data_IF_136375252462
#
_entry.id   IF_136375252462
#
_cell.length_a   1.000
_cell.length_b   1.000
_cell.length_c   1.000
_cell.angle_alpha   90.00
_cell.angle_beta   90.00
_cell.angle_gamma   90.00
#
_symmetry.space_group_name_H-M   'P 1'
#
loop_
_entity.id
_entity.type
_entity.pdbx_description
1 polymer ?
#
# COMPACT_ATOMS: atom_id res chain seq x y z
N UNK A 1 -11.04 -2.55 -2.75
CA UNK A 1 -11.32 -1.60 -3.69
C UNK A 1 -12.42 -2.54 -4.51
N UNK A 2 -12.34 -3.74 -5.37
CA UNK A 2 -13.07 -4.86 -6.02
C UNK A 2 -14.14 -4.81 -5.09
N UNK A 3 -15.09 -4.99 -4.37
CA UNK A 3 -16.31 -4.47 -3.57
C UNK A 3 -16.51 -3.46 -4.06
N UNK A 4 -15.90 -2.13 -3.83
CA UNK A 4 -16.63 -0.58 -3.78
C UNK A 4 -16.74 -0.52 -5.67
N UNK A 5 -15.59 -1.19 -6.32
CA UNK A 5 -15.68 -0.92 -7.78
C UNK A 5 -16.96 -1.42 -8.47
N UNK A 6 -17.55 -2.96 -7.97
CA UNK A 6 -18.42 -3.56 -8.10
C UNK A 6 -19.67 -2.72 -8.43
N UNK A 7 -19.58 -2.12 -6.76
CA UNK A 7 -20.99 -1.42 -5.77
C UNK A 7 -21.44 -0.50 -6.65
N UNK A 8 -20.29 0.29 -7.74
CA UNK A 8 -20.60 1.63 -8.33
C UNK A 8 -20.70 1.12 -9.60
N UNK A 9 -21.08 0.14 -10.34
CA UNK A 9 -21.61 -0.45 -11.00
C UNK A 9 -20.57 -0.59 -12.29
N UNK A 10 -19.62 -1.41 -11.84
CA UNK A 10 -18.09 -1.36 -13.23
C UNK A 10 -17.80 -2.64 -13.33
N UNK A 11 -17.36 -3.57 -13.80
CA UNK A 11 -17.02 -5.19 -14.30
C UNK A 11 -15.69 -4.57 -14.14
N UNK A 12 -15.27 -6.14 -13.07
CA UNK A 12 -13.57 -5.98 -12.91
C UNK A 12 -12.91 -7.28 -12.97
N UNK A 13 -11.31 -7.39 -14.11
CA UNK A 13 -11.26 -8.10 -14.03
C UNK A 13 -9.85 -8.48 -12.96
N UNK A 14 -10.41 -8.96 -11.84
CA UNK A 14 -9.04 -9.06 -10.91
C UNK A 14 -7.71 -10.12 -10.95
N UNK A 15 -6.58 -9.79 -11.20
CA UNK A 15 -5.47 -10.34 -11.84
C UNK A 15 -4.67 -10.38 -10.96
N UNK A 16 -4.25 -11.70 -10.21
CA UNK A 16 -2.88 -11.90 -8.79
C UNK A 16 -2.64 -13.35 -9.49
N UNK A 17 -1.17 -13.34 -8.73
CA UNK A 17 -0.35 -14.89 -8.63
C UNK A 17 -0.08 -15.63 -7.86
N UNK A 18 -1.17 -14.63 -6.55
CA UNK A 18 -1.16 -15.49 -4.99
C UNK A 18 0.34 -15.32 -4.41
N UNK A 19 0.94 -14.77 -5.01
CA UNK A 19 2.61 -14.68 -4.08
C UNK A 19 1.96 -14.85 -2.72
N UNK A 20 0.87 -13.27 -2.39
CA UNK A 20 0.95 -12.94 -1.02
C UNK A 20 -0.78 -13.12 -0.82
N UNK A 21 -1.21 -12.89 -2.07
CA UNK A 21 -2.66 -12.69 -2.09
C UNK A 21 -3.51 -14.29 -2.06
N UNK A 22 -4.89 -13.68 -1.41
CA UNK A 22 -5.46 -15.12 -1.24
C UNK A 22 -7.03 -14.71 -1.71
N UNK A 23 -7.59 -16.04 -2.52
CA UNK A 23 -8.24 -16.44 -3.54
C UNK A 23 -10.19 -15.82 -2.22
N UNK A 24 -9.46 -16.29 -0.88
CA UNK A 24 -10.37 -16.70 0.42
C UNK A 24 -10.48 -15.02 0.12
N UNK A 25 -10.00 -14.18 -0.04
CA UNK A 25 -10.08 -11.90 0.05
C UNK A 25 -11.49 -12.19 -0.87
N UNK A 26 -12.31 -12.54 -1.96
CA UNK A 26 -12.81 -12.35 -3.10
C UNK A 26 -14.12 -13.70 -3.12
N UNK A 27 -14.25 -14.83 -2.23
CA UNK A 27 -14.76 -15.87 -1.96
C UNK A 27 -16.08 -15.13 -2.03
N UNK A 28 -16.69 -14.27 -1.36
CA UNK A 28 -17.92 -13.57 -1.33
C UNK A 28 -18.45 -12.95 -2.71
N UNK A 29 -17.60 -13.15 -3.41
CA UNK A 29 -17.88 -12.43 -4.90
C UNK A 29 -17.87 -13.47 -6.34
N UNK A 30 -17.77 -15.15 -5.64
CA UNK A 30 -17.35 -16.00 -6.50
C UNK A 30 -18.68 -16.27 -8.09
N UNK A 31 -19.95 -15.96 -7.36
CA UNK A 31 -20.74 -15.95 -8.25
C UNK A 31 -21.22 -14.63 -8.68
N UNK A 32 -20.56 -13.77 -8.44
CA UNK A 32 -21.23 -12.13 -9.07
C UNK A 32 -20.25 -12.06 -10.37
N UNK A 33 -21.53 -11.95 -11.67
CA UNK A 33 -21.48 -12.02 -12.59
C UNK A 33 -20.41 -10.55 -13.36
N UNK A 34 -19.95 -9.43 -12.33
CA UNK A 34 -19.32 -8.48 -12.38
C UNK A 34 -17.68 -8.38 -11.98
N UNK A 35 -17.05 -9.79 -11.49
CA UNK A 35 -15.97 -10.10 -11.46
C UNK A 35 -15.55 -11.91 -12.08
N UNK A 36 -14.25 -11.26 -12.78
CA UNK A 36 -13.66 -12.28 -13.27
C UNK A 36 -12.14 -12.22 -12.73
N UNK A 37 -11.54 -13.62 -12.08
CA UNK A 37 -10.20 -13.95 -11.47
C UNK A 37 -9.28 -14.60 -12.48
N UNK A 38 -8.33 -13.58 -12.88
CA UNK A 38 -7.29 -14.19 -13.48
C UNK A 38 -5.92 -14.45 -13.06
N UNK A 39 -5.70 -15.59 -12.82
CA UNK A 39 -4.43 -16.37 -12.18
C UNK A 39 -3.36 -15.83 -12.92
N UNK A 40 -2.22 -14.76 -12.65
CA UNK A 40 -1.32 -14.18 -13.77
C UNK A 40 -0.30 -13.35 -12.56
N UNK A 41 1.04 -13.02 -13.52
CA UNK A 41 2.28 -12.51 -13.01
C UNK A 41 2.02 -11.63 -14.06
N UNK A 42 2.06 -9.97 -13.18
CA UNK A 42 2.27 -9.07 -14.03
C UNK A 42 4.02 -8.60 -14.78
N UNK A 43 4.85 -9.47 -13.99
CA UNK A 43 6.10 -9.51 -14.83
C UNK A 43 6.33 -10.09 -15.68
N UNK A 44 5.06 -10.78 -16.67
CA UNK A 44 4.76 -10.98 -17.96
C UNK A 44 3.85 -10.12 -19.15
N UNK A 45 4.34 -10.35 -19.92
CA UNK A 45 2.97 -9.54 -20.68
C UNK A 45 1.53 -10.06 -20.54
N UNK A 46 0.55 -9.49 -20.29
CA UNK A 46 -0.95 -8.99 -20.21
C UNK A 46 -1.53 -8.76 -21.33
N UNK A 47 -2.39 -9.59 -22.14
CA UNK A 47 -3.37 -9.43 -23.44
C UNK A 47 -4.64 -9.23 -23.14
N UNK A 48 -5.34 -8.10 -22.74
CA UNK A 48 -6.77 -7.84 -21.59
C UNK A 48 -7.30 -6.74 -22.42
N UNK A 49 -8.24 -6.41 -22.60
CA UNK A 49 -9.35 -4.94 -22.83
C UNK A 49 -9.90 -4.59 -21.53
N UNK A 50 -9.68 -3.17 -21.55
CA UNK A 50 -9.69 -2.45 -19.79
C UNK A 50 -9.39 -1.05 -20.72
N UNK A 51 -11.03 -0.26 -19.44
CA UNK A 51 -10.75 1.38 -19.50
C UNK A 51 -9.97 1.79 -18.47
N UNK A 52 -9.33 1.29 -17.38
CA UNK A 52 -8.70 1.60 -15.88
C UNK A 52 -8.35 0.53 -15.27
N UNK A 53 -6.46 0.66 -15.16
CA UNK A 53 -5.64 -0.06 -14.45
C UNK A 53 -5.36 0.57 -12.99
N UNK A 54 -5.32 -0.60 -11.99
CA UNK A 54 -5.29 -0.12 -10.70
C UNK A 54 -4.35 -1.24 -10.60
N UNK A 55 -3.05 -0.33 -10.59
CA UNK A 55 -1.63 -1.54 -10.55
C UNK A 55 -1.24 -1.24 -9.12
N UNK A 56 -2.07 -2.56 -8.07
CA UNK A 56 -1.92 -2.66 -7.13
C UNK A 56 -0.61 -3.97 -6.24
N UNK A 57 -0.10 -4.46 -7.43
CA UNK A 57 0.34 -5.68 -7.54
C UNK A 57 1.76 -5.49 -6.89
N UNK A 58 2.55 -5.87 -5.36
CA UNK A 58 3.69 -5.77 -4.87
C UNK A 58 3.57 -6.93 -3.72
N UNK A 59 4.41 -7.49 -3.52
CA UNK A 59 4.63 -7.71 -1.78
C UNK A 59 4.98 -6.30 -1.34
N UNK A 60 4.64 -6.35 0.03
CA UNK A 60 4.11 -4.74 0.36
C UNK A 60 4.73 -4.93 1.73
N UNK A 61 4.83 -6.18 2.21
CA UNK A 61 5.21 -6.16 4.26
C UNK A 61 6.97 -6.62 3.96
N UNK A 62 7.67 -6.35 5.01
CA UNK A 62 9.29 -6.66 5.49
C UNK A 62 8.73 -8.16 5.27
N UNK A 63 8.47 -8.81 5.86
CA UNK A 63 8.17 -10.42 5.53
C UNK A 63 8.51 -10.61 4.21
N UNK A 64 7.18 -10.57 3.68
CA UNK A 64 7.03 -10.83 2.16
C UNK A 64 8.09 -9.92 1.06
N UNK A 65 8.29 -9.03 1.51
CA UNK A 65 9.35 -8.67 0.62
C UNK A 65 10.71 -9.25 0.40
N UNK A 66 11.17 -9.36 1.92
CA UNK A 66 12.22 -9.91 1.84
C UNK A 66 12.63 -11.47 1.85
N UNK A 67 11.49 -12.11 1.49
CA UNK A 67 11.08 -13.13 1.20
C UNK A 67 12.07 -13.87 0.06
N UNK A 68 12.00 -12.65 -0.96
CA UNK A 68 12.21 -13.09 -2.42
C UNK A 68 12.40 -11.14 -3.08
N UNK A 69 13.78 -10.83 -2.68
CA UNK A 69 14.11 -9.30 -3.17
C UNK A 69 14.14 -9.53 -4.07
N UNK A 70 14.59 -10.23 -5.25
CA UNK A 70 14.65 -10.11 -6.58
C UNK A 70 13.11 -9.76 -6.92
N UNK A 71 12.33 -10.86 -7.07
CA UNK A 71 10.92 -10.95 -7.99
C UNK A 71 10.36 -9.96 -7.20
N UNK A 72 10.51 -9.37 -5.94
CA UNK A 72 9.71 -8.20 -5.58
C UNK A 72 10.09 -6.83 -6.31
N UNK A 73 11.39 -7.06 -6.66
CA UNK A 73 12.28 -5.68 -7.43
C UNK A 73 11.62 -5.48 -8.87
N UNK A 74 11.54 -7.11 -9.02
CA UNK A 74 10.69 -7.43 -10.89
C UNK A 74 9.40 -6.74 -11.05
N UNK A 75 8.88 -7.29 -9.80
CA UNK A 75 7.32 -7.40 -10.14
C UNK A 75 7.06 -5.78 -9.97
N UNK A 76 8.02 -4.42 -9.12
CA UNK A 76 8.12 -3.39 -9.07
C UNK A 76 8.22 -2.30 -10.71
N UNK A 77 9.44 -3.41 -11.16
CA UNK A 77 10.25 -2.74 -12.15
C UNK A 77 9.22 -2.84 -13.29
N UNK A 78 9.42 -4.57 -13.96
CA UNK A 78 9.11 -5.21 -15.23
C UNK A 78 7.52 -4.67 -14.83
N UNK A 79 6.81 -5.17 -14.09
CA UNK A 79 5.82 -5.54 -13.63
C UNK A 79 4.50 -4.10 -13.88
N UNK A 80 5.38 -2.80 -13.66
CA UNK A 80 4.93 -1.43 -13.98
C UNK A 80 5.83 -1.33 -15.98
N UNK A 81 6.37 -1.75 -16.19
CA UNK A 81 6.30 -1.24 -17.50
C UNK A 81 5.66 -2.23 -18.60
N UNK A 82 5.30 -3.54 -17.91
CA UNK A 82 4.18 -4.62 -18.69
C UNK A 82 2.72 -3.85 -18.59
N UNK A 83 2.39 -3.43 -17.43
CA UNK A 83 1.09 -2.15 -17.20
C UNK A 83 1.11 -0.73 -18.03
N UNK A 84 2.08 -0.93 -17.71
CA UNK A 84 2.40 0.87 -18.61
C UNK A 84 2.03 0.65 -20.37
N UNK A 85 3.05 -0.72 -20.50
CA UNK A 85 2.71 -0.79 -22.12
C UNK A 85 1.11 -1.54 -22.36
N UNK A 86 0.66 -1.95 -21.65
CA UNK A 86 -0.98 -2.27 -21.47
C UNK A 86 -1.74 -1.34 -21.82
N UNK A 87 -1.44 -0.47 -20.82
CA UNK A 87 -2.40 0.99 -20.68
C UNK A 87 -1.92 1.87 -22.03
N UNK A 88 -0.83 1.72 -22.32
CA UNK A 88 -0.80 2.31 -23.54
C UNK A 88 -1.13 2.10 -24.74
N UNK A 89 -1.21 0.79 -25.27
CA UNK A 89 -1.94 0.14 -25.63
C UNK A 89 -3.25 0.32 -26.44
N UNK A 90 -3.93 -0.08 -24.97
CA UNK A 90 -5.72 0.71 -25.02
C UNK A 90 -5.87 1.70 -24.93
N UNK A 91 -4.73 2.88 -24.66
CA UNK A 91 -5.16 4.49 -24.34
C UNK A 91 -6.05 4.25 -22.85
N UNK A 92 -5.49 3.72 -21.98
CA UNK A 92 -6.92 3.46 -20.54
C UNK A 92 -5.48 4.06 -19.57
N UNK A 93 -6.47 4.44 -18.72
CA UNK A 93 -5.95 5.37 -17.22
C UNK A 93 -5.82 4.30 -16.28
N UNK A 94 -4.46 4.51 -15.95
CA UNK A 94 -3.37 3.86 -15.11
C UNK A 94 -3.24 4.27 -14.10
N UNK A 95 -3.09 3.67 -12.51
CA UNK A 95 -3.19 3.98 -11.13
C UNK A 95 -2.07 2.91 -10.88
N UNK A 96 -0.98 3.73 -10.15
CA UNK A 96 -0.09 3.24 -9.13
C UNK A 96 -0.22 3.29 -8.31
N UNK A 97 0.10 2.15 -7.30
CA UNK A 97 -0.31 2.02 -5.68
C UNK A 97 1.29 2.23 -5.68
N UNK A 98 1.81 3.15 -5.47
CA UNK A 98 2.94 3.73 -4.62
C UNK A 98 3.20 3.85 -2.90
N UNK A 99 3.82 4.14 -2.45
CA UNK A 99 4.08 3.99 -0.79
C UNK A 99 4.84 4.88 -0.25
N UNK A 100 4.28 5.07 1.31
CA UNK A 100 5.18 6.43 1.83
C UNK A 100 7.11 5.78 1.88
N UNK A 101 7.54 4.29 1.79
CA UNK A 101 8.43 3.95 1.37
C UNK A 101 9.82 4.69 0.73
N UNK A 102 8.86 5.35 -0.54
CA UNK A 102 10.02 6.19 -1.07
C UNK A 102 10.41 7.29 -0.76
N UNK A 103 10.00 7.38 0.82
CA UNK A 103 10.46 8.60 1.44
C UNK A 103 11.96 8.11 2.69
N UNK A 104 12.13 6.52 2.04
CA UNK A 104 12.94 6.41 3.21
C UNK A 104 12.67 6.60 5.11
N UNK A 105 14.19 6.56 5.54
CA UNK A 105 14.15 7.41 6.57
C UNK A 105 14.29 9.06 6.36
N UNK A 106 12.93 9.46 6.76
CA UNK A 106 12.78 11.13 6.24
C UNK A 106 13.50 12.01 7.33
N UNK A 107 14.40 12.67 6.77
CA UNK A 107 14.59 14.05 7.68
C UNK A 107 13.58 15.14 7.93
N UNK A 108 12.80 15.20 7.16
CA UNK A 108 11.33 16.24 7.57
C UNK A 108 9.89 15.16 8.03
N UNK A 109 9.19 16.50 8.94
CA UNK A 109 8.44 15.73 9.46
C UNK A 109 6.92 16.68 9.71
N UNK A 110 6.18 16.43 8.65
CA UNK A 110 5.58 15.64 8.34
C UNK A 110 5.75 15.49 6.62
N UNK A 111 5.84 13.94 5.50
CA UNK A 111 6.26 14.06 4.44
C UNK A 111 5.19 14.49 3.50
N UNK A 112 5.98 15.33 2.84
CA UNK A 112 4.98 16.16 1.66
C UNK A 112 5.59 15.72 0.45
N UNK A 113 4.62 15.49 -1.13
CA UNK A 113 5.31 15.20 -1.89
C UNK A 113 6.34 15.79 -2.76
N UNK A 114 6.65 17.01 -2.36
CA UNK A 114 7.80 17.29 -3.31
C UNK A 114 9.31 16.99 -2.00
N UNK A 115 9.01 16.52 -1.43
CA UNK A 115 10.98 15.82 -0.30
C UNK A 115 11.20 14.37 -0.96
N UNK A 116 12.21 14.09 -1.54
CA UNK A 116 12.61 13.23 -2.96
C UNK A 116 12.90 12.11 -2.21
N UNK A 117 12.75 12.24 -0.83
CA UNK A 117 13.53 11.08 0.22
C UNK A 117 14.56 10.78 0.77
N UNK A 118 14.73 10.10 1.41
CA UNK A 118 16.03 9.36 2.14
C UNK A 118 16.64 7.86 2.34
N UNK A 119 16.28 7.08 1.08
CA UNK A 119 16.24 5.71 1.08
C UNK A 119 17.77 5.26 0.97
N UNK A 120 18.04 4.01 1.79
CA UNK A 120 19.22 3.54 1.58
C UNK A 120 19.20 2.75 0.67
N UNK A 121 19.79 2.80 -0.25
CA UNK A 121 19.84 1.61 -1.59
C UNK A 121 20.45 0.36 -1.82
N UNK A 122 21.28 0.07 -0.52
CA UNK A 122 21.62 -0.65 -0.10
C UNK A 122 21.31 -1.56 1.06
N UNK A 123 20.28 -1.36 1.74
CA UNK A 123 19.47 -1.86 2.35
C UNK A 123 18.70 -3.13 2.31
N UNK A 124 18.89 -4.02 3.08
CA UNK A 124 17.83 -5.21 3.08
C UNK A 124 15.96 -4.43 3.04
N UNK A 125 15.95 -3.61 2.54
CA UNK A 125 14.27 -2.52 2.08
C UNK A 125 14.71 -2.35 0.86
N UNK A 126 15.67 -2.12 -0.01
CA UNK A 126 15.79 -1.35 -0.97
C UNK A 126 14.78 -2.24 -2.35
N UNK A 127 15.41 -3.88 -2.48
CA UNK A 127 14.46 -4.56 -3.14
C UNK A 127 12.69 -3.66 -3.44
N UNK A 128 12.30 -3.24 -2.08
CA UNK A 128 10.69 -2.61 -2.12
C UNK A 128 10.98 -1.07 -2.81
N UNK A 129 11.51 -0.20 -1.87
CA UNK A 129 11.13 1.15 -1.75
C UNK A 129 12.06 0.90 -2.48
N UNK A 130 13.31 1.44 -3.36
CA UNK A 130 13.91 1.65 -4.81
C UNK A 130 12.97 0.82 -6.33
N UNK A 131 12.48 -0.30 -5.90
CA UNK A 131 11.32 -0.76 -6.60
C UNK A 131 10.14 0.11 -6.94
N UNK A 132 9.32 0.65 -5.94
CA UNK A 132 8.64 1.56 -5.94
C UNK A 132 8.95 2.93 -5.99
N UNK A 133 10.03 3.42 -6.46
CA UNK A 133 10.65 4.81 -6.79
C UNK A 133 10.91 4.81 -8.41
N UNK A 134 11.47 3.71 -8.65
CA UNK A 134 12.23 3.37 -10.28
C UNK A 134 10.56 3.37 -10.62
N UNK A 135 9.23 2.29 -10.06
CA UNK A 135 7.88 2.61 -10.56
C UNK A 135 7.29 4.02 -10.85
N UNK A 136 7.51 4.89 -10.06
CA UNK A 136 7.14 6.17 -10.35
C UNK A 136 7.80 6.43 -11.38
N UNK A 137 9.39 6.48 -11.77
CA UNK A 137 9.59 7.39 -12.70
C UNK A 137 9.36 6.57 -13.78
N UNK A 138 8.91 5.74 -13.59
CA UNK A 138 8.54 4.81 -15.25
C UNK A 138 7.32 5.62 -15.89
N UNK A 139 6.38 5.63 -14.49
CA UNK A 139 4.86 6.08 -14.60
C UNK A 139 5.34 7.54 -15.15
N UNK A 140 5.91 8.86 -14.69
CA UNK A 140 6.48 9.88 -14.97
C UNK A 140 6.72 10.32 -16.25
N UNK A 141 7.99 9.08 -16.78
CA UNK A 141 8.19 9.22 -18.38
C UNK A 141 7.74 8.37 -18.85
N UNK A 142 6.52 7.82 -18.95
CA UNK A 142 5.36 6.88 -20.20
C UNK A 142 4.72 8.15 -20.09
N UNK A 143 4.30 9.33 -18.63
CA UNK A 143 3.43 10.37 -19.67
C UNK A 143 4.10 11.62 -20.34
N UNK A 144 5.34 11.52 -19.82
CA UNK A 144 6.37 12.60 -20.90
C UNK A 144 6.26 12.36 -21.78
N UNK A 145 6.71 11.02 -22.06
CA UNK A 145 7.27 10.75 -23.35
C UNK A 145 5.79 10.37 -24.54
N UNK A 146 4.98 9.87 -23.86
CA UNK A 146 3.73 9.19 -24.36
C UNK A 146 2.28 10.01 -23.97
N UNK A 147 2.30 10.51 -23.46
CA UNK A 147 0.89 11.53 -22.82
C UNK A 147 -0.09 10.59 -22.46
N UNK A 148 1.07 9.26 -21.46
CA UNK A 148 -0.41 8.25 -21.50
C UNK A 148 -0.93 9.13 -20.02
N UNK A 149 -2.28 9.07 -19.44
CA UNK A 149 -3.31 9.18 -18.30
C UNK A 149 -2.80 8.08 -16.93
N UNK A 150 -1.95 8.81 -16.23
CA UNK A 150 -1.55 7.84 -15.34
C UNK A 150 -1.71 9.10 -13.71
N UNK A 151 -1.77 7.88 -12.86
CA UNK A 151 -2.26 8.34 -11.64
C UNK A 151 -1.01 7.13 -10.67
N UNK A 152 -1.04 8.44 -9.42
CA UNK A 152 0.27 8.06 -8.80
C UNK A 152 -0.56 8.36 -6.87
N UNK A 153 -0.46 7.52 -6.52
CA UNK A 153 -0.91 7.56 -4.68
C UNK A 153 0.50 7.11 -3.97
N UNK A 154 1.30 8.07 -2.97
CA UNK A 154 2.02 7.21 -1.80
C UNK A 154 1.14 7.44 -0.90
N UNK A 155 0.90 5.84 -0.45
CA UNK A 155 0.14 4.76 0.19
C UNK A 155 1.00 4.83 1.56
N UNK A 156 1.02 5.62 2.67
CA UNK A 156 0.94 5.40 4.31
C UNK A 156 0.06 4.06 4.87
N UNK A 157 0.85 3.73 6.08
CA UNK A 157 0.27 2.45 6.66
C UNK A 157 -0.93 2.15 6.53
N UNK A 158 -1.40 1.22 5.69
CA UNK A 158 -3.33 1.09 5.80
C UNK A 158 -2.86 -0.30 6.56
N UNK A 159 -4.12 -0.35 7.34
CA UNK A 159 -4.88 -1.65 8.02
C UNK A 159 -6.32 -2.23 8.12
N UNK A 160 -6.80 -3.27 8.07
CA UNK A 160 -7.85 -3.66 7.91
C UNK A 160 -8.57 -4.88 7.85
N UNK A 161 -9.70 -5.42 7.60
CA UNK A 161 -10.31 -6.97 7.61
C UNK A 161 -9.56 -7.50 6.20
N UNK A 162 -9.81 -8.71 6.48
CA UNK A 162 -8.44 -9.70 5.83
C UNK A 162 -7.39 -9.77 5.76
N UNK A 163 -6.57 -8.66 6.10
CA UNK A 163 -5.51 -9.21 6.26
C UNK A 163 -4.72 -10.33 7.01
N UNK A 164 -3.59 -10.56 5.93
CA UNK A 164 -3.05 -11.80 6.38
C UNK A 164 -2.53 -12.29 7.83
N UNK A 165 -3.21 -13.42 8.00
CA UNK A 165 -3.01 -13.35 9.85
C UNK A 165 -1.14 -13.38 10.06
N UNK A 166 -0.14 -13.69 9.06
CA UNK A 166 1.51 -13.44 9.03
C UNK A 166 1.60 -13.12 8.51
N UNK A 167 1.05 -11.65 7.86
CA UNK A 167 1.48 -10.16 7.28
C UNK A 167 2.57 -9.72 7.68
N UNK A 168 2.72 -9.73 8.93
CA UNK A 168 4.10 -9.28 9.52
C UNK A 168 4.39 -7.72 9.90
N UNK A 169 3.13 -6.72 9.40
CA UNK A 169 2.41 -5.58 9.50
C UNK A 169 2.11 -5.37 11.28
N UNK A 170 2.54 -4.11 11.58
CA UNK A 170 2.32 -4.01 13.79
C UNK A 170 0.99 -4.13 13.62
N UNK A 171 -0.03 -3.83 13.10
CA UNK A 171 -1.34 -3.95 13.84
C UNK A 171 -1.90 -5.07 13.61
N UNK A 172 -1.81 -5.63 12.59
CA UNK A 172 -2.09 -6.99 11.86
C UNK A 172 -0.85 -8.53 13.10
N UNK A 173 -0.02 -7.86 13.91
CA UNK A 173 1.05 -8.78 14.18
C UNK A 173 0.19 -8.50 15.77
N UNK A 174 0.42 -7.36 16.13
CA UNK A 174 -0.62 -7.24 17.39
C UNK A 174 -1.81 -7.90 17.80
N UNK A 175 -2.81 -7.35 16.89
CA UNK A 175 -4.20 -8.21 17.11
C UNK A 175 -4.02 -9.51 16.72
N UNK A 176 -3.37 -10.16 16.20
CA UNK A 176 -3.27 -11.51 16.33
C UNK A 176 -2.67 -12.15 17.45
N UNK A 177 -1.65 -11.64 17.80
CA UNK A 177 -0.82 -12.12 18.95
C UNK A 177 -1.93 -12.07 20.44
N UNK A 178 -2.40 -10.77 20.29
CA UNK A 178 -3.64 -10.09 21.73
C UNK A 178 -4.94 -11.27 21.35
N UNK A 179 -5.15 -11.54 20.01
CA UNK A 179 -6.57 -13.01 20.12
C UNK A 179 -5.72 -14.06 20.44
N UNK A 180 -4.59 -14.58 20.20
CA UNK A 180 -3.82 -15.86 20.71
C UNK A 180 -3.78 -15.97 22.14
N UNK A 181 -3.58 -14.95 22.90
CA UNK A 181 -2.91 -14.81 24.09
C UNK A 181 -1.37 -14.66 24.29
N UNK A 182 -0.90 -14.33 22.94
CA UNK A 182 0.71 -14.22 23.00
C UNK A 182 1.25 -13.06 23.64
N UNK A 183 2.08 -13.12 24.00
CA UNK A 183 2.87 -11.36 24.38
C UNK A 183 2.97 -10.47 23.27
N UNK A 184 2.77 -9.89 23.08
CA UNK A 184 2.56 -8.43 22.40
C UNK A 184 4.18 -8.16 21.80
N UNK A 185 4.77 -8.39 20.61
CA UNK A 185 6.16 -8.03 20.19
C UNK A 185 6.56 -6.94 19.74
N UNK A 186 6.86 -5.60 20.75
CA UNK A 186 7.67 -4.30 19.99
C UNK A 186 8.64 -4.33 19.74
N UNK A 187 9.56 -3.84 18.74
CA UNK A 187 10.65 -3.56 18.56
C UNK A 187 10.94 -2.24 19.10
N UNK A 188 12.26 -2.23 19.49
CA UNK A 188 12.93 -1.49 20.27
C UNK A 188 12.15 -0.98 21.27
N UNK A 189 12.35 0.63 21.89
CA UNK A 189 11.14 0.90 22.74
C UNK A 189 10.02 1.17 22.79
N UNK A 190 9.48 1.39 21.09
CA UNK A 190 8.07 1.61 21.32
C UNK A 190 7.76 2.95 21.23
N UNK A 191 8.92 3.92 21.10
CA UNK A 191 8.66 5.04 21.13
C UNK A 191 8.53 5.88 19.33
N UNK A 192 8.84 5.05 18.45
CA UNK A 192 8.80 5.19 17.34
C UNK A 192 7.24 5.42 16.83
N UNK A 193 6.92 6.38 15.73
CA UNK A 193 5.62 6.70 15.37
C UNK A 193 5.34 6.01 14.57
N UNK A 194 4.08 6.14 13.96
CA UNK A 194 3.07 5.43 13.08
C UNK A 194 1.86 6.49 12.80
N UNK A 195 1.40 6.20 11.31
CA UNK A 195 0.05 6.72 11.20
C UNK A 195 -0.90 5.64 10.71
N UNK A 196 -1.99 5.20 10.97
CA UNK A 196 -2.78 4.21 10.54
C UNK A 196 -4.33 4.69 9.91
N UNK A 197 -4.07 4.43 8.27
CA UNK A 197 -5.01 4.97 7.81
C UNK A 197 -5.95 3.61 7.67
N UNK A 198 -6.84 3.35 8.02
CA UNK A 198 -8.47 2.42 7.52
C UNK A 198 -8.48 1.93 6.44
N UNK A 199 -8.45 1.06 5.92
CA UNK A 199 -9.01 0.62 4.75
C UNK A 199 -9.84 1.18 3.70
N UNK A 200 -11.30 1.51 4.42
CA UNK A 200 -12.02 1.84 3.88
C UNK A 200 -11.66 3.50 3.16
N UNK A 201 -11.25 4.68 4.18
CA UNK A 201 -10.84 5.41 3.72
C UNK A 201 -9.78 5.90 2.48
N UNK A 202 -8.87 4.46 2.70
CA UNK A 202 -7.84 4.24 1.23
C UNK A 202 -8.80 4.35 0.11
N UNK A 203 -9.88 3.46 0.07
CA UNK A 203 -10.44 2.93 -1.35
C UNK A 203 -10.90 3.79 -1.85
N UNK A 204 -11.70 4.48 -0.61
CA UNK A 204 -12.12 5.84 -1.20
C UNK A 204 -11.34 6.77 -1.75
N UNK A 205 -10.19 7.17 -1.42
CA UNK A 205 -9.13 8.16 -1.50
C UNK A 205 -8.38 7.55 -2.85
N UNK A 206 -8.36 6.36 -3.18
CA UNK A 206 -8.23 5.49 -4.64
C UNK A 206 -8.81 5.68 -5.34
N UNK A 207 -10.39 5.77 -5.40
CA UNK A 207 -11.09 6.27 -6.34
C UNK A 207 -11.38 7.61 -6.73
N UNK A 208 -11.08 8.29 -5.66
CA UNK A 208 -11.28 9.89 -6.13
C UNK A 208 -9.94 10.45 -6.93
N UNK A 209 -8.69 9.10 -6.74
CA UNK A 209 -6.90 9.54 -7.61
C UNK A 209 -7.74 9.34 -8.76
N UNK A 210 -8.26 8.16 -9.42
CA UNK A 210 -8.49 7.58 -10.34
C UNK A 210 -9.13 9.13 -11.09
N UNK A 211 -9.78 9.59 -10.60
CA UNK A 211 -10.97 10.41 -11.07
C UNK A 211 -10.31 12.21 -10.97
N UNK A 212 -9.19 12.46 -10.67
CA UNK A 212 -8.73 13.70 -10.97
C UNK A 212 -7.52 13.80 -11.67
N UNK A 213 -7.21 14.93 -12.05
CA UNK A 213 -6.23 15.51 -13.03
C UNK A 213 -4.86 14.71 -13.29
N UNK A 214 -4.68 14.22 -13.82
CA UNK A 214 -3.29 13.60 -13.81
C UNK A 214 -1.77 14.23 -13.72
N UNK A 215 -2.11 15.50 -14.03
CA UNK A 215 -0.85 16.89 -13.30
C UNK A 215 -0.86 17.16 -12.27
N UNK A 216 -1.73 16.28 -11.47
CA UNK A 216 -1.94 16.69 -10.13
C UNK A 216 -1.08 15.53 -9.06
N UNK A 217 -0.42 14.34 -10.29
CA UNK A 217 -0.21 13.60 -9.01
C UNK A 217 1.43 13.31 -9.11
N UNK A 218 2.14 13.14 -7.74
CA UNK A 218 1.87 11.70 -6.73
C UNK A 218 1.10 12.58 -5.65
N UNK A 219 0.08 11.48 -5.00
CA UNK A 219 -0.87 12.63 -4.18
C UNK A 219 -0.48 11.08 -2.55
N UNK A 220 -0.28 11.87 -1.36
CA UNK A 220 -0.10 11.27 -0.35
C UNK A 220 -1.18 10.99 0.06
N UNK A 221 -1.60 9.43 0.39
CA UNK A 221 -2.94 9.18 0.97
C UNK A 221 -2.36 8.04 2.40
N UNK A 222 -2.86 8.90 3.48
CA UNK A 222 -3.09 8.29 4.86
C UNK A 222 -3.43 9.08 5.85
N UNK A 223 -3.58 8.52 7.16
CA UNK A 223 -4.11 9.03 8.37
C UNK A 223 -2.92 10.28 9.20
N UNK A 224 -3.09 11.53 9.11
CA UNK A 224 -2.09 12.22 9.76
C UNK A 224 -2.03 12.01 11.10
N UNK A 225 -3.13 10.90 12.11
CA UNK A 225 -2.80 10.82 13.04
C UNK A 225 -1.89 9.88 14.11
N UNK A 226 -0.87 10.40 14.33
CA UNK A 226 0.26 9.55 14.87
C UNK A 226 0.12 8.85 16.47
N UNK A 227 0.81 7.85 16.30
CA UNK A 227 0.53 6.63 18.05
C UNK A 227 2.06 6.41 17.62
N UNK A 228 2.22 6.11 19.18
CA UNK A 228 3.56 5.17 19.29
C UNK A 228 2.98 3.69 19.06
N UNK A 229 4.24 3.17 19.06
CA UNK A 229 3.59 1.65 18.74
C UNK A 229 3.50 0.89 20.26
N UNK A 230 4.14 1.66 21.57
CA UNK A 230 3.65 1.69 22.46
C UNK A 230 2.16 1.43 23.07
N UNK A 231 1.92 2.69 22.01
CA UNK A 231 0.27 3.21 22.72
C UNK A 231 -0.40 2.51 21.36
N UNK A 232 -0.02 1.86 20.15
CA UNK A 232 -0.50 1.13 19.62
C UNK A 232 -1.03 -0.80 20.18
N UNK A 233 -0.11 -0.98 21.00
CA UNK A 233 0.03 -2.26 21.92
C UNK A 233 -0.46 -2.46 22.72
N UNK A 234 -1.30 -0.96 23.55
CA UNK A 234 -2.27 -1.21 24.83
C UNK A 234 -3.40 -0.47 24.10
N UNK A 235 -3.84 0.04 22.78
CA UNK A 235 -4.91 -0.05 22.64
C UNK A 235 -5.14 -1.38 21.80
N UNK A 236 -4.81 -1.99 21.67
CA UNK A 236 -5.24 -3.42 21.08
C UNK A 236 -5.53 -4.59 22.17
N UNK A 237 -4.52 -4.29 23.15
CA UNK A 237 -5.22 -5.11 24.26
C UNK A 237 -6.65 -5.04 25.03
N UNK A 238 -6.57 -3.00 24.64
CA UNK A 238 -7.82 -2.92 25.63
C UNK A 238 -8.71 -3.27 24.71
N UNK A 239 -8.80 -3.11 23.58
CA UNK A 239 -9.98 -3.10 22.04
C UNK A 239 -10.28 -5.10 22.55
N UNK A 240 -9.29 -5.53 22.19
CA UNK A 240 -9.16 -7.06 22.48
C UNK A 240 -9.81 -7.87 23.83
N UNK A 241 -9.81 -6.87 25.15
CA UNK A 241 -9.83 -7.57 26.01
C UNK A 241 -8.58 -8.69 26.37
N UNK A 242 -7.63 -8.47 25.50
CA UNK A 242 -6.45 -9.55 25.80
C UNK A 242 -5.61 -9.34 27.19
N UNK A 243 -5.47 -11.05 27.87
CA UNK A 243 -4.21 -10.42 28.82
C UNK A 243 -2.85 -10.71 28.40
N UNK A 244 -2.49 -10.33 27.23
CA UNK A 244 -1.17 -10.34 26.60
C UNK A 244 -0.26 -9.26 27.28
N UNK A 245 1.26 -9.39 27.44
CA UNK A 245 1.94 -8.58 27.73
C UNK A 245 2.26 -8.21 26.74
N UNK A 246 3.37 -6.79 26.88
CA UNK A 246 4.33 -6.40 26.07
C UNK A 246 5.80 -6.90 26.12
N UNK A 247 6.11 -7.39 25.19
CA UNK A 247 7.91 -7.56 25.04
C UNK A 247 8.07 -7.35 24.09
N UNK A 248 9.52 -6.48 24.95
CA UNK A 248 10.50 -5.51 23.82
C UNK A 248 11.45 -6.13 23.12
N UNK A 249 11.65 -6.36 21.63
CA UNK A 249 12.68 -6.71 20.66
C UNK A 249 13.69 -6.07 20.46
N UNK A 250 14.67 -6.36 19.95
CA UNK A 250 15.72 -5.41 19.13
C UNK A 250 15.16 -4.43 17.58
N UNK A 251 15.12 -3.33 17.39
CA UNK A 251 14.87 -2.42 16.48
C UNK A 251 15.66 -3.28 15.10
N UNK A 252 15.23 -4.02 13.76
CA UNK A 252 14.95 -3.97 13.04
C UNK A 252 16.14 -3.05 12.03
N UNK A 253 17.15 -3.63 11.28
CA UNK A 253 17.71 -2.68 10.20
C UNK A 253 16.77 -2.10 9.52
N UNK A 254 17.40 -0.36 9.27
CA UNK A 254 16.53 0.13 8.30
C UNK A 254 15.22 0.73 8.34
N UNK A 255 14.16 -0.02 9.90
CA UNK A 255 13.13 0.83 10.27
C UNK A 255 13.36 2.22 10.37
N UNK A 256 12.50 3.11 9.76
CA UNK A 256 12.17 4.10 10.04
C UNK A 256 11.78 4.47 11.48
N UNK A 257 12.21 5.80 11.94
CA UNK A 257 11.91 5.91 13.06
C UNK A 257 10.57 7.09 13.04
N UNK A 258 10.35 7.84 12.35
CA UNK A 258 8.92 8.38 11.92
C UNK A 258 8.41 8.74 10.85
N UNK A 259 7.23 8.27 10.74
CA UNK A 259 6.38 8.19 9.31
C UNK A 259 4.90 8.71 9.75
N UNK A 260 4.99 10.19 8.80
CA UNK A 260 3.68 10.90 8.74
C UNK A 260 2.87 11.59 8.06
N UNK A 261 2.00 11.84 7.45
CA UNK A 261 1.84 12.30 5.80
C UNK A 261 1.55 13.53 6.08
N UNK A 262 1.88 14.36 5.27
CA UNK A 262 0.78 15.51 4.83
C UNK A 262 0.00 15.33 3.73
N UNK A 263 -0.79 15.47 4.64
CA UNK A 263 -2.42 14.94 3.26
C UNK A 263 -2.80 16.22 2.59
N UNK A 264 -2.33 17.75 2.85
CA UNK A 264 -2.80 18.79 2.77
C UNK A 264 -3.42 18.67 0.95
N UNK A 265 -2.35 18.30 -0.09
CA UNK A 265 -2.81 17.90 -1.36
C UNK A 265 -3.83 17.27 -1.56
N UNK A 266 -4.01 16.05 -0.64
CA UNK A 266 -5.21 15.05 -0.79
C UNK A 266 -6.33 15.52 -0.45
N UNK A 267 -6.28 16.97 0.55
CA UNK A 267 -7.87 17.71 1.09
C UNK A 267 -8.07 18.44 -0.25
N UNK A 268 -7.27 19.38 -0.85
CA UNK A 268 -6.94 19.84 -1.86
C UNK A 268 -7.79 19.60 -2.77
N UNK A 269 -7.28 18.22 -3.50
CA UNK A 269 -8.04 18.07 -4.74
C UNK A 269 -8.63 17.09 -4.68
N UNK A 270 -8.64 16.37 -3.70
CA UNK A 270 -10.07 14.74 -3.89
C UNK A 270 -10.46 15.54 -2.49
N UNK A 271 -11.02 16.41 -2.05
CA UNK A 271 -12.04 16.98 -0.69
C UNK A 271 -11.94 15.68 0.04
N UNK A 272 -11.04 15.07 0.72
CA UNK A 272 -10.46 13.39 0.89
C UNK A 272 -9.88 14.17 1.71
N UNK A 273 -10.47 13.72 3.15
CA UNK A 273 -9.90 12.86 4.57
C UNK A 273 -9.88 11.81 5.13
N UNK A 274 -9.26 11.06 6.27
CA UNK A 274 -9.47 10.00 6.83
C UNK A 274 -10.69 10.46 7.88
N UNK A 275 -11.50 9.30 7.69
CA UNK A 275 -12.59 9.17 8.85
C UNK A 275 -12.98 8.40 9.94
N UNK A 276 -12.30 7.13 9.29
CA UNK A 276 -12.32 5.96 10.65
C UNK A 276 -10.81 6.20 11.59
N UNK A 277 -11.19 6.66 12.85
CA UNK A 277 -10.13 6.57 13.77
C UNK A 277 -9.78 5.12 13.58
N UNK A 278 -8.47 5.22 15.04
CA UNK A 278 -7.78 4.29 14.97
C UNK A 278 -8.48 3.19 16.38
N UNK A 279 -9.26 4.25 17.08
CA UNK A 279 -9.76 3.78 18.29
C UNK A 279 -11.50 3.48 18.17
#
# INVERSE_FOLDING_TARGET
>A
LVDRVISIGHEVLAVDNFFTGSKRNLAHLADNKNLEVLRHDITFPLYVEVDQIYNLASPASPVNYQRDPVQTLKTNVVGAINMLGLAKRLGARIFQASTSEVYGDPRISPQHESYWGNVNPLGVRACYDEGKRAAETLFFDYHRQHGLDIRVARIFNTYGPRMAVDDGRVVSNFVVQALRGEDITVYGDGSQTRSFCYQSDLVEAILRVMDMDATETPVNIGNPDEFSVAELAQIVIEQTGSKSRVRFLPLPQDDPLQRKPDISKARALLNWQPEVSLT
#
